data_IF_824667685345
#
_entry.id   IF_824667685345
#
_cell.length_a   1.000
_cell.length_b   1.000
_cell.length_c   1.000
_cell.angle_alpha   90.00
_cell.angle_beta   90.00
_cell.angle_gamma   90.00
#
_symmetry.space_group_name_H-M   'P 1'
#
loop_
_entity.id
_entity.type
_entity.pdbx_description
1 polymer ?
#
# COMPACT_ATOMS: atom_id res chain seq x y z
N UNK A 1 -4.62 -27.46 14.18
CA UNK A 1 -4.82 -27.12 12.86
C UNK A 1 -4.62 -25.47 12.73
N UNK A 2 -4.63 -24.90 13.61
CA UNK A 2 -4.63 -23.53 14.29
C UNK A 2 -3.27 -23.17 14.22
N UNK A 3 -2.47 -23.88 14.95
CA UNK A 3 -0.92 -23.95 15.52
C UNK A 3 -0.47 -23.46 13.55
N UNK A 4 -0.96 -24.43 12.67
CA UNK A 4 -0.25 -25.11 11.61
C UNK A 4 -0.11 -23.58 10.46
N UNK A 5 -1.64 -23.54 11.08
CA UNK A 5 -1.93 -21.90 9.91
C UNK A 5 -0.99 -20.72 10.71
N UNK A 6 -0.89 -20.94 11.97
CA UNK A 6 -0.04 -19.51 12.71
C UNK A 6 1.62 -19.80 12.46
N UNK A 7 2.38 -20.84 12.26
CA UNK A 7 3.44 -21.25 11.44
C UNK A 7 3.72 -21.27 10.21
N UNK A 8 2.44 -21.07 9.14
CA UNK A 8 3.03 -21.29 8.02
C UNK A 8 2.38 -19.50 7.67
N UNK A 9 2.00 -18.74 8.13
CA UNK A 9 1.80 -17.22 7.99
C UNK A 9 2.78 -16.54 8.48
N UNK A 10 3.09 -17.01 9.57
CA UNK A 10 4.67 -16.43 10.22
C UNK A 10 5.71 -17.06 9.09
N UNK A 11 5.91 -17.38 8.41
CA UNK A 11 7.04 -17.66 7.45
C UNK A 11 7.15 -17.32 6.01
N UNK A 12 5.65 -16.87 5.61
CA UNK A 12 5.50 -16.68 4.55
C UNK A 12 5.89 -14.88 4.67
N UNK A 13 5.13 -14.60 5.74
CA UNK A 13 5.35 -12.90 5.75
C UNK A 13 6.29 -12.02 6.34
N UNK A 14 7.04 -12.91 7.85
CA UNK A 14 7.98 -12.68 8.39
C UNK A 14 8.89 -13.59 8.76
N UNK A 15 9.78 -13.59 8.65
CA UNK A 15 11.40 -14.68 8.47
C UNK A 15 11.99 -14.51 9.79
N UNK A 16 11.50 -13.39 10.95
CA UNK A 16 11.89 -13.34 11.74
C UNK A 16 11.39 -12.66 13.25
N UNK A 17 11.47 -13.81 14.30
CA UNK A 17 10.68 -13.69 15.54
C UNK A 17 10.90 -12.35 15.95
N UNK A 18 12.04 -11.61 15.51
CA UNK A 18 12.06 -10.66 15.71
C UNK A 18 11.57 -8.75 15.68
N UNK A 19 10.46 -9.07 14.72
CA UNK A 19 10.07 -8.25 13.90
C UNK A 19 9.07 -7.05 14.33
N UNK A 20 8.98 -5.96 15.18
CA UNK A 20 8.46 -5.55 15.91
C UNK A 20 6.93 -5.22 15.05
N UNK A 21 6.03 -5.39 16.36
CA UNK A 21 4.40 -5.37 16.20
C UNK A 21 3.58 -4.43 15.32
N UNK A 22 4.62 -3.04 15.34
CA UNK A 22 4.18 -2.18 14.29
C UNK A 22 4.63 -2.02 13.69
N UNK A 23 5.65 -2.75 12.77
CA UNK A 23 5.49 -2.91 11.35
C UNK A 23 5.44 -4.40 10.77
N UNK A 24 4.65 -5.01 11.54
CA UNK A 24 3.78 -6.45 11.01
C UNK A 24 2.15 -5.65 11.02
N UNK A 25 1.92 -4.56 11.98
CA UNK A 25 0.27 -4.32 11.69
C UNK A 25 0.41 -3.34 10.18
N UNK A 26 1.84 -2.49 10.05
CA UNK A 26 1.84 -1.40 8.66
C UNK A 26 1.61 -2.25 7.80
N UNK A 27 2.97 -3.58 7.38
CA UNK A 27 3.12 -4.48 6.37
C UNK A 27 1.20 -5.26 6.03
N UNK A 28 0.89 -5.38 6.70
CA UNK A 28 -0.23 -5.99 6.64
C UNK A 28 -1.56 -4.79 6.45
N UNK A 29 -1.92 -3.90 6.52
CA UNK A 29 -2.52 -2.95 6.33
C UNK A 29 -2.26 -2.68 4.73
N UNK A 30 -0.98 -2.33 4.22
CA UNK A 30 -0.87 -1.87 3.17
C UNK A 30 -0.53 -2.75 2.40
N UNK A 31 -0.99 -4.45 2.66
CA UNK A 31 -1.36 -5.45 1.95
C UNK A 31 -2.93 -5.31 1.72
N UNK A 32 -3.48 -4.57 2.43
CA UNK A 32 -5.08 -4.59 2.79
C UNK A 32 -5.69 -3.43 1.62
N UNK A 33 -4.42 -2.24 2.41
CA UNK A 33 -4.66 -1.04 1.19
C UNK A 33 -4.69 -1.13 -0.43
N UNK A 34 -3.32 -2.31 -0.66
CA UNK A 34 -3.30 -2.23 -2.07
C UNK A 34 -4.07 -3.70 -2.58
N UNK A 35 -4.42 -4.48 -2.10
CA UNK A 35 -5.82 -5.26 -2.39
C UNK A 35 -6.72 -4.79 -2.70
N UNK A 36 -7.48 -3.49 -1.99
CA UNK A 36 -8.42 -2.57 -2.04
C UNK A 36 -8.38 -1.85 -3.37
N UNK A 37 -7.26 -1.67 -3.67
CA UNK A 37 -7.00 -0.26 -4.71
C UNK A 37 -6.95 -1.38 -6.43
N UNK A 38 -6.33 -2.82 -6.08
CA UNK A 38 -6.21 -3.18 -7.36
C UNK A 38 -7.56 -4.08 -7.40
N UNK A 39 -8.58 -4.31 -6.65
CA UNK A 39 -10.08 -4.65 -7.28
C UNK A 39 -10.65 -3.43 -7.17
N UNK A 40 -10.40 -2.36 -6.86
CA UNK A 40 -11.79 -0.76 -7.26
C UNK A 40 -10.52 -0.81 -9.14
N UNK A 41 -10.14 -0.45 -9.12
CA UNK A 41 -8.95 -0.46 -10.29
C UNK A 41 -9.62 -1.62 -11.57
N UNK A 42 -9.71 -2.88 -10.97
CA UNK A 42 -10.21 -3.86 -11.79
C UNK A 42 -11.76 -3.74 -12.30
N UNK A 43 -12.81 -2.93 -10.98
CA UNK A 43 -14.05 -3.05 -11.13
C UNK A 43 -13.87 -1.52 -12.13
N UNK A 44 -12.92 -0.47 -12.51
CA UNK A 44 -13.15 0.58 -13.46
C UNK A 44 -13.25 0.16 -14.48
N UNK A 45 -12.24 -0.95 -14.47
CA UNK A 45 -11.81 -1.19 -16.28
C UNK A 45 -13.16 -1.84 -17.01
N UNK A 46 -13.49 -2.62 -16.16
CA UNK A 46 -15.06 -3.05 -16.61
C UNK A 46 -15.89 -1.75 -17.26
N UNK A 47 -15.82 -0.96 -16.84
CA UNK A 47 -17.22 0.31 -17.16
C UNK A 47 -16.56 1.15 -18.63
N UNK A 48 -15.13 1.06 -18.44
CA UNK A 48 -14.19 1.94 -19.84
C UNK A 48 -15.05 1.65 -20.98
N UNK A 49 -15.56 2.41 -21.81
CA UNK A 49 -15.85 1.87 -23.25
C UNK A 49 -14.16 1.59 -24.11
N UNK A 50 -14.03 0.80 -24.49
CA UNK A 50 -12.79 0.15 -25.29
C UNK A 50 -12.98 0.71 -26.66
N UNK A 51 -13.59 1.31 -26.78
CA UNK A 51 -13.57 1.67 -28.35
C UNK A 51 -13.29 3.08 -29.11
N UNK A 52 -12.96 3.79 -28.58
CA UNK A 52 -12.24 4.99 -28.72
C UNK A 52 -10.97 5.50 -29.22
N UNK A 53 -9.71 4.66 -28.43
CA UNK A 53 -8.96 5.40 -27.97
C UNK A 53 -7.51 3.84 -27.73
N UNK A 54 -7.74 3.10 -28.51
CA UNK A 54 -6.78 1.82 -27.12
C UNK A 54 -5.59 1.86 -27.14
N UNK A 55 -4.33 3.31 -28.11
CA UNK A 55 -3.05 3.69 -27.55
C UNK A 55 -2.37 3.54 -26.16
N UNK A 56 -3.62 5.07 -26.18
CA UNK A 56 -3.37 5.93 -25.06
C UNK A 56 -3.63 4.77 -23.50
N UNK A 57 -4.72 4.40 -23.92
CA UNK A 57 -5.18 3.54 -22.85
C UNK A 57 -4.11 2.59 -22.59
N UNK A 58 -3.66 1.88 -23.23
CA UNK A 58 -2.59 0.36 -22.82
C UNK A 58 -1.28 1.19 -22.36
N UNK A 59 -0.79 2.24 -22.73
CA UNK A 59 0.20 3.17 -21.80
C UNK A 59 -0.13 3.38 -20.39
N UNK A 60 -1.37 3.97 -20.26
CA UNK A 60 -1.86 4.51 -19.11
C UNK A 60 -1.81 3.29 -18.27
N UNK A 61 -2.47 2.51 -18.53
CA UNK A 61 -2.91 0.77 -17.92
C UNK A 61 -1.03 0.33 -17.44
N UNK A 62 -0.52 0.15 -18.46
CA UNK A 62 0.67 -0.17 -18.47
C UNK A 62 1.51 0.45 -17.21
N UNK A 63 1.46 1.96 -17.08
CA UNK A 63 1.76 2.31 -16.09
C UNK A 63 1.69 2.30 -14.78
N UNK A 64 0.21 2.46 -14.86
CA UNK A 64 -0.47 1.73 -13.30
C UNK A 64 -0.11 0.64 -12.44
N UNK A 65 -0.35 -0.48 -13.59
CA UNK A 65 0.43 -2.17 -12.97
C UNK A 65 1.38 -2.30 -12.94
N UNK A 66 2.54 -1.21 -13.78
CA UNK A 66 4.08 -1.28 -13.14
C UNK A 66 4.05 -0.57 -11.85
N UNK A 67 3.40 0.37 -11.59
CA UNK A 67 3.64 1.16 -10.38
C UNK A 67 3.00 0.20 -9.30
N UNK A 68 2.10 -0.58 -9.30
CA UNK A 68 1.12 -1.54 -8.73
C UNK A 68 2.18 -2.70 -8.52
N UNK A 69 3.01 -3.32 -9.15
CA UNK A 69 4.13 -4.37 -9.29
C UNK A 69 5.11 -4.22 -8.17
N UNK A 70 5.82 -2.41 -8.82
CA UNK A 70 6.81 -2.04 -7.72
C UNK A 70 6.35 -1.79 -6.41
N UNK A 71 5.05 -1.31 -5.92
CA UNK A 71 4.40 -1.13 -4.71
C UNK A 71 4.20 -2.58 -3.61
N UNK A 72 3.89 -3.73 -4.20
CA UNK A 72 3.65 -5.10 -4.14
C UNK A 72 5.24 -5.45 -3.64
N UNK A 73 5.93 -5.03 -4.66
CA UNK A 73 7.62 -5.81 -4.43
C UNK A 73 8.21 -4.85 -2.85
N UNK A 74 8.09 -3.21 -3.40
CA UNK A 74 8.63 -2.59 -1.76
C UNK A 74 7.57 -3.17 -0.24
N UNK A 75 6.75 -3.04 -0.24
CA UNK A 75 5.57 -3.74 0.66
C UNK A 75 6.26 -5.18 1.07
N UNK A 76 6.76 -6.14 0.33
CA UNK A 76 7.28 -7.27 0.38
C UNK A 76 8.75 -7.03 1.06
N UNK A 77 9.64 -6.28 0.73
CA UNK A 77 11.20 -5.54 1.08
C UNK A 77 10.67 -5.17 2.10
N UNK A 78 10.00 -4.49 2.87
CA UNK A 78 9.65 -3.76 3.79
C UNK A 78 9.69 -4.84 4.97
N UNK A 79 9.47 -5.91 4.98
CA UNK A 79 8.22 -7.38 5.35
C UNK A 79 10.25 -7.59 5.96
N UNK A 80 10.73 -8.00 5.17
CA UNK A 80 12.58 -8.14 5.11
C UNK A 80 13.27 -7.00 5.95
N UNK A 81 13.05 -5.58 6.05
CA UNK A 81 13.28 -4.90 7.03
C UNK A 81 14.41 -3.81 6.42
N UNK A 82 14.18 -3.92 4.44
CA UNK A 82 14.91 -2.69 3.90
C UNK A 82 14.47 -1.42 4.54
N UNK A 83 15.44 -0.54 4.74
CA UNK A 83 15.53 0.62 4.99
C UNK A 83 14.75 1.65 3.37
N UNK A 84 15.24 1.23 2.03
CA UNK A 84 15.05 2.11 0.95
C UNK A 84 13.09 1.65 0.66
N UNK A 85 12.77 0.16 0.93
CA UNK A 85 11.37 -0.39 0.74
C UNK A 85 10.51 0.93 2.17
N UNK A 86 11.14 0.53 3.08
CA UNK A 86 10.24 1.80 4.40
C UNK A 86 10.36 3.41 3.41
N UNK A 87 11.62 3.96 3.10
CA UNK A 87 11.16 5.16 2.87
C UNK A 87 10.47 5.61 1.45
N UNK A 88 10.23 4.02 0.53
CA UNK A 88 9.16 4.31 -0.87
C UNK A 88 7.98 4.41 -0.49
N UNK A 89 7.43 3.18 0.66
CA UNK A 89 6.21 3.13 1.01
C UNK A 89 5.65 4.30 2.32
N UNK A 90 6.23 4.97 2.45
CA UNK A 90 6.58 6.37 3.27
C UNK A 90 6.10 7.87 2.08
N UNK A 91 7.12 7.45 1.16
CA UNK A 91 6.88 8.66 0.11
C UNK A 91 5.43 8.37 -0.54
N UNK A 92 5.01 7.18 -0.89
CA UNK A 92 3.72 6.84 -1.95
C UNK A 92 2.47 7.34 -0.68
N UNK A 93 2.38 7.04 0.48
CA UNK A 93 1.90 7.07 1.31
C UNK A 93 1.52 9.26 1.78
N UNK A 94 2.87 9.53 1.60
CA UNK A 94 2.94 10.96 1.70
C UNK A 94 1.91 11.52 0.22
N UNK A 95 2.50 11.27 -0.62
CA UNK A 95 2.23 11.55 -2.05
C UNK A 95 0.09 11.41 -2.29
N UNK A 96 0.06 9.82 -1.51
CA UNK A 96 -1.60 9.79 -1.75
C UNK A 96 -2.04 10.70 -1.12
N UNK A 97 -1.83 11.16 0.30
CA UNK A 97 -2.31 12.62 1.29
C UNK A 97 -2.14 13.41 0.16
N UNK A 98 -1.27 13.60 -0.47
CA UNK A 98 -1.39 15.24 -0.82
C UNK A 98 -2.32 15.39 -2.14
N UNK A 99 -2.56 14.31 -3.22
CA UNK A 99 -3.25 13.99 -4.39
C UNK A 99 -4.65 13.78 -3.66
N UNK A 100 -4.99 13.59 -2.50
CA UNK A 100 -6.08 13.49 -1.64
C UNK A 100 -7.04 14.46 -1.81
N UNK A 101 -5.77 15.40 -0.73
CA UNK A 101 -6.26 16.52 0.40
C UNK A 101 -6.54 17.28 -1.39
N UNK A 102 -5.60 17.54 -2.21
CA UNK A 102 -5.98 18.47 -3.69
C UNK A 102 -7.20 18.51 -4.21
N UNK A 103 -7.58 16.92 -4.27
CA UNK A 103 -8.78 16.47 -5.48
C UNK A 103 -10.17 16.61 -4.56
N UNK A 104 -9.89 16.95 -2.89
CA UNK A 104 -10.51 17.71 -1.73
C UNK A 104 -11.08 19.14 -1.90
N UNK A 105 -9.92 19.95 -2.25
CA UNK A 105 -10.32 20.62 -2.45
C UNK A 105 -10.77 21.47 -3.72
N UNK A 106 -10.24 20.60 -4.92
CA UNK A 106 -10.67 21.00 -6.34
C UNK A 106 -11.97 20.55 -6.61
N UNK A 107 -12.47 19.49 -6.06
CA UNK A 107 -13.53 18.78 -6.41
C UNK A 107 -15.16 18.63 -5.30
N UNK A 108 -14.59 19.42 -4.13
CA UNK A 108 -15.17 19.13 -2.74
C UNK A 108 -15.43 17.59 -3.00
N UNK A 109 -16.18 17.32 -1.52
CA UNK A 109 -16.65 15.90 -0.95
C UNK A 109 -17.65 15.55 -2.03
N UNK A 110 -18.05 14.78 -2.91
CA UNK A 110 -19.02 13.98 -3.62
C UNK A 110 -19.25 12.82 -2.53
N UNK A 111 -20.38 12.55 -2.33
CA UNK A 111 -20.45 11.69 -1.23
C UNK A 111 -21.05 10.00 -1.94
N UNK A 112 -19.79 10.40 -3.07
CA UNK A 112 -20.09 9.20 -4.01
C UNK A 112 -19.09 8.10 -3.17
N UNK A 113 -19.82 6.83 -3.24
CA UNK A 113 -19.04 5.58 -2.23
C UNK A 113 -17.83 5.07 -2.53
N UNK A 114 -17.25 5.58 -3.77
CA UNK A 114 -16.17 5.41 -4.07
C UNK A 114 -15.04 6.41 -3.53
N UNK A 115 -15.83 7.66 -2.90
CA UNK A 115 -14.84 8.37 -2.25
C UNK A 115 -14.44 8.40 -1.23
N UNK A 116 -15.22 8.08 -0.36
CA UNK A 116 -15.21 7.48 1.14
C UNK A 116 -14.52 6.32 1.11
N UNK A 117 -14.73 5.23 0.49
CA UNK A 117 -13.41 3.65 0.43
C UNK A 117 -11.88 4.55 0.24
N UNK A 118 -11.64 5.45 -0.65
CA UNK A 118 -10.19 5.98 -0.95
C UNK A 118 -9.93 6.94 0.12
N UNK A 119 -10.86 7.52 0.67
CA UNK A 119 -10.57 8.80 1.98
C UNK A 119 -9.95 7.66 3.46
N UNK A 120 -10.82 6.70 3.41
CA UNK A 120 -10.56 5.28 4.40
C UNK A 120 -9.58 4.46 4.12
N UNK A 121 -8.90 4.30 2.84
CA UNK A 121 -8.03 4.04 2.33
C UNK A 121 -6.60 4.59 2.56
N UNK A 122 -6.48 5.95 2.12
CA UNK A 122 -5.85 7.12 2.65
C UNK A 122 -5.32 6.87 4.26
N UNK A 123 -6.84 7.10 4.48
CA UNK A 123 -6.36 7.05 6.45
C UNK A 123 -5.81 5.91 6.84
N UNK A 124 -5.54 4.90 6.83
CA UNK A 124 -5.61 3.47 6.66
C UNK A 124 -3.44 3.41 6.72
N UNK A 125 -3.31 4.23 5.50
CA UNK A 125 -1.87 4.19 4.75
C UNK A 125 -1.47 5.24 6.11
N UNK A 126 -1.73 6.46 5.98
CA UNK A 126 -1.38 7.44 6.96
C UNK A 126 -0.82 6.51 8.42
N UNK A 127 -2.31 6.01 9.13
CA UNK A 127 -1.73 4.75 10.17
C UNK A 127 -0.57 4.22 10.31
N UNK A 128 -0.53 3.63 8.85
CA UNK A 128 0.58 2.54 9.18
C UNK A 128 2.02 2.89 8.77
N UNK A 129 2.01 4.39 8.01
CA UNK A 129 3.26 5.15 8.16
C UNK A 129 3.74 5.55 9.32
N UNK A 130 2.75 5.77 10.15
CA UNK A 130 2.76 6.27 11.34
C UNK A 130 3.54 5.05 12.45
N UNK A 131 3.25 3.90 12.18
CA UNK A 131 3.57 2.92 12.78
C UNK A 131 5.25 2.64 11.81
N UNK A 132 5.40 2.55 11.25
CA UNK A 132 6.81 2.88 10.71
C UNK A 132 7.97 3.82 11.10
N UNK A 133 6.93 5.12 11.75
CA UNK A 133 8.05 5.94 12.36
C UNK A 133 7.95 5.72 13.64
N UNK A 134 7.87 5.18 14.56
CA UNK A 134 7.54 4.51 15.26
C UNK A 134 9.44 4.25 15.64
N UNK A 135 9.72 4.68 17.40
CA UNK A 135 10.91 4.59 17.61
C UNK A 135 11.27 2.61 17.72
N UNK A 136 10.41 2.03 18.35
CA UNK A 136 11.21 0.91 17.87
C UNK A 136 10.99 0.01 15.99
N UNK A 137 10.08 0.38 15.66
CA UNK A 137 10.58 0.20 13.92
C UNK A 137 11.82 1.04 13.54
N UNK A 138 12.18 2.41 14.00
CA UNK A 138 13.07 2.63 13.30
C UNK A 138 14.43 2.06 13.94
N UNK A 139 14.55 1.68 14.76
CA UNK A 139 15.75 1.08 15.62
C UNK A 139 16.11 -0.22 14.82
N UNK A 140 14.73 -0.94 14.46
CA UNK A 140 14.64 -2.25 14.02
C UNK A 140 15.31 -2.07 12.44
N UNK A 141 14.30 -1.29 11.76
CA UNK A 141 15.49 -0.87 10.18
C UNK A 141 16.52 -0.62 10.25
N UNK A 142 17.15 0.22 11.23
CA UNK A 142 18.63 0.30 11.51
C UNK A 142 19.82 -0.65 11.74
N UNK A 143 19.26 -1.88 12.25
CA UNK A 143 19.55 -2.83 12.69
C UNK A 143 20.03 -3.82 11.47
N UNK A 144 19.13 -4.28 11.05
CA UNK A 144 19.61 -4.57 9.67
C UNK A 144 20.08 -3.87 8.20
N UNK A 145 20.87 -2.61 8.70
CA UNK A 145 21.84 -2.08 7.55
C UNK A 145 23.41 -2.73 7.84
N UNK A 146 23.49 -3.85 8.97
CA UNK A 146 24.96 -4.41 8.85
C UNK A 146 25.13 -5.31 7.70
#
# INVERSE_FOLDING_TARGET
MEVLLRANADFIFFREHKTPNSVRAAVAIYWIALSVFVVRFGLALRTLPFSAHRAPMITVFGLLFTVLIFEAFAIAQLSYGKLWARNVVLFSTAFAIVTTVYSLFANGLHSEQNDVVGLISVAAETVAGLFLLTAKSTAWFKSKIK
#
